data_IF_790028980081
#
_entry.id   IF_790028980081
#
_cell.length_a   1.000
_cell.length_b   1.000
_cell.length_c   1.000
_cell.angle_alpha   90.00
_cell.angle_beta   90.00
_cell.angle_gamma   90.00
#
_symmetry.space_group_name_H-M   'P 1'
#
loop_
_entity.id
_entity.type
_entity.pdbx_description
1 polymer ?
#
# COMPACT_ATOMS: atom_id res chain seq x y z
N UNK A 1 -22.49 -10.19 3.18
CA UNK A 1 -22.48 -8.89 2.04
C UNK A 1 -21.09 -8.73 2.28
N UNK A 2 -20.96 -7.89 1.27
CA UNK A 2 -19.19 -7.19 1.17
C UNK A 2 -20.01 -5.62 0.54
N UNK A 3 -18.92 -4.59 1.51
CA UNK A 3 -19.40 -3.24 1.36
C UNK A 3 -17.96 -2.70 1.08
N UNK A 4 -17.93 -2.42 -0.41
CA UNK A 4 -16.13 -1.61 -0.71
C UNK A 4 -16.78 -0.17 -0.92
N UNK A 5 -15.36 0.49 0.05
CA UNK A 5 -15.31 2.29 0.33
C UNK A 5 -16.27 2.29 1.04
N UNK A 6 -16.35 2.00 2.48
CA UNK A 6 -17.24 2.88 3.48
C UNK A 6 -17.54 4.43 3.66
N UNK A 7 -16.24 4.81 3.88
CA UNK A 7 -14.97 6.04 3.67
C UNK A 7 -16.16 6.84 2.78
N UNK A 8 -16.34 6.33 1.93
CA UNK A 8 -16.86 7.04 0.79
C UNK A 8 -18.15 8.16 1.04
N UNK A 9 -18.81 7.34 2.30
CA UNK A 9 -20.30 8.04 2.53
C UNK A 9 -19.91 8.42 3.70
N UNK A 10 -18.83 8.84 4.64
CA UNK A 10 -18.81 10.12 5.27
C UNK A 10 -18.84 11.00 4.51
N UNK A 11 -18.31 11.57 3.57
CA UNK A 11 -18.54 12.66 2.40
C UNK A 11 -19.55 13.12 1.68
N UNK A 12 -20.42 12.12 2.08
CA UNK A 12 -22.25 12.73 1.96
C UNK A 12 -22.83 12.74 3.13
N UNK A 13 -21.98 12.89 4.30
CA UNK A 13 -23.08 12.70 5.59
C UNK A 13 -24.44 12.06 5.79
N UNK A 14 -24.13 10.74 5.38
CA UNK A 14 -25.13 9.69 5.17
C UNK A 14 -24.13 8.32 6.28
N UNK A 15 -23.34 8.18 6.78
CA UNK A 15 -22.67 7.24 7.08
C UNK A 15 -23.13 6.69 8.51
N UNK A 16 -23.88 7.92 9.29
CA UNK A 16 -24.57 7.93 10.62
C UNK A 16 -26.00 6.77 10.28
N UNK A 17 -26.36 7.42 9.07
CA UNK A 17 -27.52 6.25 8.71
C UNK A 17 -27.49 4.78 8.19
N UNK A 18 -25.92 4.87 7.55
CA UNK A 18 -25.35 3.16 6.96
C UNK A 18 -24.73 2.01 8.49
N UNK A 19 -24.85 3.00 9.50
CA UNK A 19 -24.03 2.32 10.60
C UNK A 19 -25.86 1.89 11.26
N UNK A 20 -27.01 2.75 11.79
CA UNK A 20 -28.31 2.69 11.81
C UNK A 20 -28.77 1.26 11.27
N UNK A 21 -28.69 0.91 9.94
CA UNK A 21 -28.87 0.14 9.10
C UNK A 21 -28.10 -1.53 9.34
N UNK A 22 -26.97 -1.09 9.45
CA UNK A 22 -25.79 -2.16 9.21
C UNK A 22 -26.50 -2.90 10.57
N UNK A 23 -26.67 -2.21 12.06
CA UNK A 23 -26.50 -2.44 13.17
C UNK A 23 -28.20 -3.28 13.44
N UNK A 24 -29.27 -2.54 12.62
CA UNK A 24 -30.71 -3.20 12.60
C UNK A 24 -30.84 -4.60 11.96
N UNK A 25 -29.90 -4.70 10.68
CA UNK A 25 -30.03 -5.78 10.32
C UNK A 25 -29.29 -6.66 11.08
N UNK A 26 -28.08 -6.51 11.39
CA UNK A 26 -27.83 -7.40 12.35
C UNK A 26 -28.07 -8.47 13.62
N UNK A 27 -28.73 -7.00 14.05
CA UNK A 27 -29.68 -7.69 15.37
C UNK A 27 -30.63 -8.91 14.86
N UNK A 28 -31.56 -8.65 13.73
CA UNK A 28 -32.62 -9.24 13.38
C UNK A 28 -32.31 -10.13 12.01
N UNK A 29 -31.57 -10.12 12.00
CA UNK A 29 -31.45 -11.01 10.67
C UNK A 29 -30.27 -12.17 10.91
N UNK A 30 -30.61 -12.88 11.53
CA UNK A 30 -30.11 -14.24 11.55
C UNK A 30 -28.77 -15.04 10.77
N UNK A 31 -27.84 -15.06 10.82
CA UNK A 31 -26.93 -15.38 10.24
C UNK A 31 -26.03 -14.53 9.21
N UNK A 32 -26.69 -13.18 9.20
CA UNK A 32 -26.12 -12.14 8.74
C UNK A 32 -24.65 -12.15 8.68
N UNK A 33 -23.70 -11.84 7.87
CA UNK A 33 -22.28 -11.86 7.91
C UNK A 33 -22.04 -10.26 6.86
N UNK A 34 -21.37 -9.33 7.02
CA UNK A 34 -20.75 -7.71 6.58
C UNK A 34 -19.39 -8.12 6.40
N UNK A 35 -18.95 -8.04 5.59
CA UNK A 35 -16.98 -7.27 5.30
C UNK A 35 -17.35 -5.87 4.82
N UNK A 36 -16.55 -4.97 5.50
CA UNK A 36 -16.47 -3.75 5.35
C UNK A 36 -14.94 -3.69 5.44
N UNK A 37 -14.82 -2.80 3.83
CA UNK A 37 -13.57 -2.35 3.27
C UNK A 37 -13.62 -0.97 3.42
N UNK A 38 -12.77 0.17 4.02
CA UNK A 38 -12.65 1.54 4.34
C UNK A 38 -11.13 1.84 4.37
N UNK A 39 -10.73 3.14 3.89
CA UNK A 39 -9.61 3.73 3.74
C UNK A 39 -9.62 3.66 6.03
N UNK A 40 -8.44 4.21 6.34
CA UNK A 40 -8.66 4.33 7.65
C UNK A 40 -8.76 5.87 8.60
N UNK A 41 -10.32 6.14 8.33
CA UNK A 41 -10.80 6.97 8.91
C UNK A 41 -11.05 6.77 10.84
N UNK A 42 -10.83 7.56 11.73
CA UNK A 42 -11.10 7.57 12.84
C UNK A 42 -11.98 7.43 13.21
N UNK A 43 -12.98 7.99 13.05
CA UNK A 43 -14.78 7.59 13.51
C UNK A 43 -15.25 6.15 12.57
N UNK A 44 -14.30 5.65 11.83
CA UNK A 44 -15.41 4.99 11.20
C UNK A 44 -14.61 3.76 11.88
N UNK A 45 -13.20 3.88 12.76
CA UNK A 45 -12.66 2.35 13.23
C UNK A 45 -12.92 2.47 14.52
N UNK A 46 -13.25 3.26 15.12
CA UNK A 46 -14.01 3.78 16.66
C UNK A 46 -15.40 2.98 16.49
N UNK A 47 -16.00 3.52 15.60
CA UNK A 47 -17.61 3.08 15.49
C UNK A 47 -17.28 0.83 15.46
N UNK A 48 -16.27 0.89 14.43
CA UNK A 48 -15.99 -1.17 14.25
C UNK A 48 -15.23 -1.83 15.22
N UNK A 49 -14.93 -1.05 16.49
CA UNK A 49 -13.63 -1.74 17.02
C UNK A 49 -13.36 -2.74 17.83
N UNK A 50 -15.15 -2.99 17.82
CA UNK A 50 -15.41 -4.37 18.41
C UNK A 50 -15.40 -5.59 17.37
N UNK A 51 -15.24 -5.04 16.37
CA UNK A 51 -15.97 -5.95 15.00
C UNK A 51 -14.22 -6.70 14.78
N UNK A 52 -14.06 -7.86 13.95
CA UNK A 52 -13.06 -8.38 13.89
C UNK A 52 -12.28 -7.30 12.70
N UNK A 53 -11.46 -6.85 12.68
CA UNK A 53 -10.10 -6.38 11.97
C UNK A 53 -9.27 -6.62 11.27
N UNK A 54 -9.09 -6.38 10.01
CA UNK A 54 -7.94 -6.80 9.06
C UNK A 54 -7.27 -5.66 8.23
N UNK A 55 -5.77 -5.26 8.83
CA UNK A 55 -5.24 -3.97 8.18
C UNK A 55 -4.43 -4.67 7.61
N UNK A 56 -4.94 -4.41 5.87
CA UNK A 56 -4.26 -5.14 4.87
C UNK A 56 -2.79 -4.50 4.77
N UNK A 57 -2.39 -3.58 5.27
CA UNK A 57 -1.08 -3.04 4.88
C UNK A 57 0.03 -3.76 6.05
N UNK A 58 -0.53 -4.19 6.96
CA UNK A 58 0.01 -4.97 7.88
C UNK A 58 0.44 -6.49 7.16
N UNK A 59 -0.52 -7.26 6.75
CA UNK A 59 -0.53 -8.40 5.80
C UNK A 59 0.67 -8.27 4.24
N UNK A 60 0.68 -7.30 3.73
CA UNK A 60 1.12 -6.80 2.37
C UNK A 60 2.55 -6.92 2.38
N UNK A 61 3.12 -6.29 3.74
CA UNK A 61 4.62 -5.63 4.20
C UNK A 61 5.65 -6.71 3.90
N UNK A 62 5.53 -8.13 4.08
CA UNK A 62 6.74 -9.37 4.04
C UNK A 62 6.60 -9.73 2.53
N UNK A 63 5.44 -9.69 1.62
CA UNK A 63 5.45 -9.98 0.21
C UNK A 63 5.86 -8.42 -0.75
N UNK A 64 5.42 -7.46 -0.17
CA UNK A 64 5.99 -6.34 -0.70
C UNK A 64 7.70 -6.12 -0.46
N UNK A 65 7.94 -6.26 0.39
CA UNK A 65 9.90 -6.60 0.84
C UNK A 65 10.19 -7.72 0.09
N UNK A 66 9.38 -9.06 0.02
CA UNK A 66 10.24 -10.27 -0.83
C UNK A 66 10.16 -9.60 -2.19
N UNK A 67 9.29 -8.57 -2.87
CA UNK A 67 8.74 -8.52 -4.80
C UNK A 67 9.86 -7.29 -4.70
N UNK A 68 9.95 -6.33 -3.93
CA UNK A 68 11.02 -5.20 -4.12
C UNK A 68 12.52 -6.39 -4.31
N UNK A 69 12.60 -6.76 -3.21
CA UNK A 69 14.12 -7.76 -3.07
C UNK A 69 14.77 -8.38 -4.25
N UNK A 70 13.46 -9.37 -4.49
CA UNK A 70 13.69 -9.97 -5.70
C UNK A 70 14.03 -9.47 -6.99
N UNK A 71 13.25 -8.51 -7.21
CA UNK A 71 13.40 -7.53 -8.62
C UNK A 71 14.70 -6.75 -9.22
N UNK A 72 14.94 -6.15 -7.51
CA UNK A 72 16.02 -5.27 -7.56
C UNK A 72 17.10 -6.42 -7.70
N UNK A 73 17.30 -7.75 -7.48
CA UNK A 73 18.58 -8.63 -6.75
C UNK A 73 18.71 -9.08 -8.85
N UNK A 74 17.68 -9.80 -9.25
CA UNK A 74 17.05 -9.97 -10.81
C UNK A 74 17.81 -8.70 -11.49
N UNK A 75 17.27 -7.25 -11.40
CA UNK A 75 17.99 -6.19 -12.70
C UNK A 75 19.43 -5.84 -12.44
N UNK A 76 19.80 -6.02 -11.00
CA UNK A 76 21.00 -5.39 -10.88
C UNK A 76 22.34 -6.51 -10.89
N UNK A 77 21.54 -7.61 -11.04
CA UNK A 77 23.15 -8.80 -11.34
C UNK A 77 22.95 -8.79 -13.05
N UNK A 78 21.74 -8.72 -13.49
CA UNK A 78 21.69 -8.51 -15.05
C UNK A 78 22.74 -6.96 -14.91
N UNK A 79 22.81 -6.21 -14.35
CA UNK A 79 24.13 -5.32 -15.12
C UNK A 79 25.16 -5.78 -15.04
N UNK A 80 26.04 -5.21 -15.97
CA UNK A 80 27.07 -5.41 -16.32
C UNK A 80 28.55 -4.84 -14.75
N UNK A 81 27.46 -3.95 -14.68
CA UNK A 81 28.06 -3.10 -13.18
C UNK A 81 28.68 -3.64 -11.93
N UNK A 82 27.46 -4.75 -11.88
CA UNK A 82 28.06 -5.71 -10.47
C UNK A 82 27.17 -4.75 -9.17
N UNK A 83 26.38 -4.26 -9.50
CA UNK A 83 25.55 -3.71 -8.38
C UNK A 83 24.63 -4.54 -6.97
N UNK A 84 24.78 -5.75 -7.42
CA UNK A 84 24.28 -6.54 -6.54
C UNK A 84 24.40 -6.61 -5.20
N UNK A 85 25.76 -6.87 -4.89
CA UNK A 85 26.45 -6.46 -3.36
C UNK A 85 26.32 -4.89 -2.77
N UNK A 86 26.00 -4.14 -3.64
CA UNK A 86 26.04 -2.87 -3.18
C UNK A 86 25.19 -2.27 -2.34
N UNK A 87 25.33 -1.87 -0.84
CA UNK A 87 24.69 -1.47 0.07
C UNK A 87 23.49 -0.48 -0.15
N UNK A 88 23.69 0.28 -1.00
CA UNK A 88 22.52 0.96 -1.59
C UNK A 88 21.45 0.65 -1.95
N UNK A 89 21.49 -0.70 -2.63
CA UNK A 89 20.27 -1.49 -2.84
C UNK A 89 19.46 -2.10 -1.89
N UNK A 90 20.01 -1.91 -0.24
CA UNK A 90 19.25 -2.03 0.83
C UNK A 90 18.69 -1.19 1.38
N UNK A 91 19.20 -0.42 1.19
CA UNK A 91 18.45 1.24 1.04
C UNK A 91 17.53 1.54 0.45
N UNK A 92 17.80 1.79 -0.47
CA UNK A 92 16.41 1.49 -1.75
C UNK A 92 15.60 0.43 -1.39
N UNK A 93 15.68 -0.69 -1.11
CA UNK A 93 14.83 -1.72 -0.83
C UNK A 93 13.83 -0.74 -0.12
N UNK A 94 14.69 -0.61 1.67
CA UNK A 94 14.18 -0.38 2.82
C UNK A 94 13.12 1.23 1.91
N UNK A 95 13.94 1.84 1.27
CA UNK A 95 12.93 3.37 0.96
C UNK A 95 11.92 2.98 0.26
N UNK A 96 11.81 1.95 -0.46
CA UNK A 96 11.18 1.61 -1.37
C UNK A 96 9.30 0.77 -0.32
N UNK A 97 9.79 -0.18 0.18
CA UNK A 97 9.13 -0.89 1.33
C UNK A 97 8.26 0.20 2.70
N UNK A 98 9.36 1.03 2.95
CA UNK A 98 8.48 2.28 3.65
C UNK A 98 7.56 2.91 3.40
N UNK A 99 7.80 3.40 2.19
CA UNK A 99 6.81 4.06 1.55
C UNK A 99 5.37 3.90 0.62
N UNK A 100 5.80 2.22 0.44
CA UNK A 100 4.38 1.44 -0.37
C UNK A 100 3.22 1.26 0.56
N UNK A 101 3.09 1.28 1.54
CA UNK A 101 2.21 1.70 2.68
C UNK A 101 1.37 0.44 2.36
N UNK A 102 1.85 -0.73 2.24
CA UNK A 102 0.82 -1.85 1.70
C UNK A 102 0.23 -1.61 0.34
N UNK A 103 0.26 -0.35 -0.46
CA UNK A 103 -0.17 -0.59 -1.52
C UNK A 103 0.65 -1.31 -2.71
N UNK A 104 0.49 -2.45 -3.18
CA UNK A 104 1.46 -3.10 -4.38
C UNK A 104 1.21 -2.40 -5.56
N UNK A 105 0.47 -1.58 -6.12
CA UNK A 105 0.74 -0.87 -7.42
C UNK A 105 1.76 0.13 -6.97
N UNK A 106 1.37 1.03 -5.94
CA UNK A 106 2.68 1.72 -5.53
C UNK A 106 4.07 0.97 -6.10
N UNK A 107 3.72 0.27 -5.17
CA UNK A 107 5.37 -0.39 -5.16
C UNK A 107 6.26 -1.13 -6.71
N UNK A 108 4.86 -1.11 -7.62
CA UNK A 108 5.15 -1.90 -8.97
C UNK A 108 5.64 -0.64 -9.76
N UNK A 109 4.72 0.61 -9.95
CA UNK A 109 5.24 1.83 -10.55
C UNK A 109 6.49 2.15 -9.92
N UNK A 110 6.99 2.15 -9.15
CA UNK A 110 8.17 2.41 -8.69
C UNK A 110 8.99 1.75 -9.07
N UNK A 111 9.66 0.35 -8.71
CA UNK A 111 10.16 -0.75 -9.60
C UNK A 111 10.30 -0.33 -10.75
N UNK A 112 9.23 -0.08 -11.52
CA UNK A 112 9.20 0.24 -13.08
C UNK A 112 10.34 0.67 -13.05
N UNK A 113 9.83 2.72 -12.68
CA UNK A 113 10.64 3.35 -12.72
C UNK A 113 11.94 3.56 -12.42
N UNK A 114 12.17 2.61 -11.23
CA UNK A 114 13.61 2.69 -10.94
C UNK A 114 14.70 1.23 -11.60
N UNK A 115 13.81 0.33 -12.29
CA UNK A 115 14.32 -0.80 -12.76
C UNK A 115 14.91 -0.56 -14.22
N UNK A 116 14.40 0.40 -14.64
CA UNK A 116 14.63 1.52 -16.40
C UNK A 116 15.93 2.80 -15.66
N UNK A 117 15.83 3.70 -14.76
CA UNK A 117 16.59 4.47 -14.24
C UNK A 117 17.81 3.74 -13.80
N UNK A 118 18.18 2.74 -13.54
CA UNK A 118 19.71 2.30 -13.20
C UNK A 118 20.24 2.05 -14.39
N UNK A 119 19.82 2.33 -15.31
CA UNK A 119 20.57 2.27 -16.66
C UNK A 119 21.05 3.25 -17.08
N UNK A 120 20.30 4.22 -16.83
CA UNK A 120 20.36 5.73 -17.51
C UNK A 120 20.78 6.72 -16.00
N UNK A 121 20.98 6.09 -14.88
CA UNK A 121 21.57 7.22 -14.39
C UNK A 121 23.30 6.68 -13.43
N UNK A 122 23.74 7.38 -13.66
CA UNK A 122 24.96 6.84 -13.26
C UNK A 122 25.35 6.78 -11.86
N UNK A 123 24.44 7.02 -11.36
CA UNK A 123 24.58 7.02 -9.60
C UNK A 123 23.31 6.20 -8.89
N UNK A 124 23.43 5.12 -7.93
CA UNK A 124 22.46 4.83 -6.87
C UNK A 124 22.04 5.82 -5.95
N UNK A 125 23.03 6.65 -5.55
CA UNK A 125 22.91 7.70 -4.75
C UNK A 125 21.13 8.83 -5.22
N UNK A 126 21.74 9.11 -6.38
CA UNK A 126 20.56 9.74 -7.23
C UNK A 126 19.39 9.17 -6.93
N UNK A 127 19.67 7.92 -7.45
CA UNK A 127 18.15 7.15 -7.39
C UNK A 127 17.30 7.01 -6.06
N UNK A 128 18.08 6.91 -4.99
CA UNK A 128 17.53 7.48 -3.69
C UNK A 128 17.02 8.16 -3.59
N UNK A 129 17.78 9.41 -3.34
CA UNK A 129 17.00 10.94 -3.50
C UNK A 129 15.85 11.02 -4.12
N UNK A 130 15.63 10.30 -5.49
CA UNK A 130 14.50 10.65 -6.66
C UNK A 130 13.20 9.60 -5.59
N UNK A 131 13.51 8.17 -5.28
CA UNK A 131 12.99 7.39 -4.55
C UNK A 131 11.86 8.18 -3.06
N UNK A 132 13.22 8.84 -2.63
CA UNK A 132 12.47 9.36 -1.57
C UNK A 132 12.01 10.52 -1.20
N UNK A 133 11.76 11.36 -2.61
CA UNK A 133 11.55 12.23 -3.40
C UNK A 133 9.76 11.85 -4.04
N UNK A 134 9.46 10.84 -4.23
CA UNK A 134 8.10 10.32 -4.52
C UNK A 134 6.86 10.28 -3.55
N UNK A 135 5.86 10.94 -4.07
CA UNK A 135 4.37 10.28 -3.15
C UNK A 135 4.07 9.22 -2.58
N UNK A 136 3.92 9.28 -1.07
CA UNK A 136 3.46 7.54 -0.80
C UNK A 136 2.36 7.55 -1.50
N UNK A 137 0.92 8.76 -1.72
CA UNK A 137 -0.14 8.31 -2.33
C UNK A 137 -0.05 8.02 -3.82
N UNK A 138 -0.83 6.76 -3.79
CA UNK A 138 -0.63 6.29 -5.66
C UNK A 138 -1.45 7.00 -6.16
N UNK A 139 -2.32 7.82 -6.24
CA UNK A 139 -2.81 9.08 -6.99
C UNK A 139 -2.10 9.95 -7.54
N UNK A 140 -1.02 10.28 -6.59
CA UNK A 140 0.05 11.28 -6.83
C UNK A 140 1.26 11.11 -8.10
N UNK A 141 1.14 9.65 -7.70
CA UNK A 141 2.03 8.88 -9.18
C UNK A 141 1.55 8.91 -10.62
N UNK A 142 0.37 9.10 -10.79
CA UNK A 142 -0.49 9.11 -11.78
C UNK A 142 -0.57 10.91 -12.61
N UNK A 143 -0.22 11.74 -11.69
CA UNK A 143 -0.33 13.18 -12.32
C UNK A 143 0.77 13.48 -12.58
#
# INVERSE_FOLDING_TARGET
MFIDGLDEFDHVGDIDRLYDLLDEIAEHVQGFKCCLSTRPVLHILEHFEAAPQVQLQSLTKYDIMTYVTKTLQTKTRAMAQGYAKDPLIAEITSAICGKADGVFIWVHYVLRNVCNGIRDYNDLEDLLKRIEQLPSAVEELYL
#
